data_IF_726869678194
#
_entry.id   IF_726869678194
#
_cell.length_a   1.000
_cell.length_b   1.000
_cell.length_c   1.000
_cell.angle_alpha   90.00
_cell.angle_beta   90.00
_cell.angle_gamma   90.00
#
_symmetry.space_group_name_H-M   'P 1'
#
loop_
_entity.id
_entity.type
_entity.pdbx_description
1 polymer ?
#
# COMPACT_ATOMS: atom_id res chain seq x y z
N UNK A 1 57.14 -23.29 49.40
CA UNK A 1 57.90 -21.39 48.63
C UNK A 1 57.60 -21.42 46.89
N UNK A 2 56.65 -21.29 46.35
CA UNK A 2 55.38 -19.69 46.68
C UNK A 2 54.66 -20.53 45.85
N UNK A 3 53.27 -20.22 46.41
CA UNK A 3 51.59 -21.28 45.82
C UNK A 3 50.99 -19.79 45.18
N UNK A 4 50.17 -20.76 43.96
CA UNK A 4 48.98 -19.91 43.32
C UNK A 4 48.00 -20.21 44.34
N UNK A 5 47.12 -18.89 44.19
CA UNK A 5 45.81 -18.95 44.79
C UNK A 5 44.61 -18.60 43.74
N UNK A 6 43.72 -19.23 44.02
CA UNK A 6 42.53 -18.99 44.02
C UNK A 6 41.54 -17.87 44.36
N UNK A 7 40.74 -17.33 43.44
CA UNK A 7 39.78 -16.41 43.82
C UNK A 7 38.13 -16.71 43.18
N UNK A 8 37.20 -16.64 43.62
CA UNK A 8 35.79 -16.33 43.05
C UNK A 8 35.46 -15.67 44.83
N UNK A 9 34.08 -15.30 45.42
CA UNK A 9 33.15 -15.43 44.31
C UNK A 9 31.94 -13.74 44.12
N UNK A 10 30.96 -14.03 43.52
CA UNK A 10 29.85 -12.61 43.25
C UNK A 10 29.73 -12.29 44.51
N UNK A 11 29.11 -10.60 44.72
CA UNK A 11 27.91 -10.16 45.43
C UNK A 11 27.18 -9.35 44.50
N UNK A 12 25.80 -8.74 44.87
CA UNK A 12 24.13 -8.24 44.15
C UNK A 12 23.90 -6.87 44.70
N UNK A 13 22.53 -7.09 44.01
CA UNK A 13 21.62 -5.67 44.40
C UNK A 13 22.11 -4.37 44.39
N UNK A 14 21.30 -3.39 43.39
CA UNK A 14 19.54 -2.93 43.93
C UNK A 14 19.69 -1.78 44.68
N UNK A 15 18.85 -0.87 44.46
CA UNK A 15 18.67 0.49 45.61
C UNK A 15 18.03 1.50 44.98
N UNK A 16 16.96 2.39 44.06
CA UNK A 16 15.99 2.53 44.57
C UNK A 16 16.02 4.61 45.19
N UNK A 17 14.78 5.08 45.26
CA UNK A 17 14.92 6.44 45.39
C UNK A 17 14.98 7.35 46.48
N UNK A 18 14.91 8.65 45.95
CA UNK A 18 14.49 9.44 47.19
C UNK A 18 15.09 10.63 47.63
N UNK A 19 14.24 12.13 47.69
CA UNK A 19 15.02 13.24 48.09
C UNK A 19 16.11 13.27 48.37
N UNK A 20 16.57 14.89 47.73
CA UNK A 20 16.97 16.12 48.23
C UNK A 20 16.32 17.57 48.17
N UNK A 21 15.59 18.36 49.43
CA UNK A 21 15.26 19.50 49.64
C UNK A 21 16.60 20.32 49.47
N UNK A 22 16.56 21.55 49.44
CA UNK A 22 17.09 22.72 49.54
C UNK A 22 16.75 24.08 48.99
N UNK A 23 15.79 24.77 49.81
CA UNK A 23 15.53 26.28 49.50
C UNK A 23 16.24 27.39 50.70
N UNK A 24 16.07 28.40 51.22
CA UNK A 24 16.09 29.62 50.47
C UNK A 24 17.26 30.34 50.46
N UNK A 25 17.60 31.86 50.20
CA UNK A 25 17.26 33.79 50.58
C UNK A 25 18.47 34.09 49.22
N UNK A 26 17.47 34.76 49.11
CA UNK A 26 17.87 36.04 48.93
C UNK A 26 16.29 37.22 48.77
N UNK A 27 15.63 38.12 49.59
CA UNK A 27 15.48 39.17 50.12
C UNK A 27 15.45 40.53 48.99
N UNK A 28 14.24 41.22 48.62
CA UNK A 28 13.03 41.78 49.88
C UNK A 28 12.66 43.22 48.97
N UNK A 29 11.37 43.63 49.38
CA UNK A 29 11.04 44.41 49.18
C UNK A 29 9.60 44.43 49.21
N UNK A 30 8.77 44.56 50.22
CA UNK A 30 7.15 45.18 50.09
C UNK A 30 7.28 46.74 50.14
N UNK A 31 6.30 47.27 49.63
CA UNK A 31 5.07 47.52 50.32
C UNK A 31 4.18 48.20 49.58
N UNK A 32 2.73 48.38 49.63
CA UNK A 32 1.64 47.79 50.70
C UNK A 32 0.36 47.86 50.00
N UNK A 33 -0.31 46.95 50.66
CA UNK A 33 -2.23 46.44 50.88
C UNK A 33 -2.82 48.08 50.49
N UNK A 34 -4.22 47.74 49.42
CA UNK A 34 -5.50 48.29 50.87
C UNK A 34 -6.58 47.17 49.79
N UNK A 35 -7.49 46.90 50.52
CA UNK A 35 -8.58 45.88 50.80
C UNK A 35 -10.12 46.12 50.27
N UNK A 36 -10.91 45.17 49.85
CA UNK A 36 -11.97 45.18 50.24
C UNK A 36 -12.84 45.92 48.98
N UNK A 37 -13.47 44.52 48.37
CA UNK A 37 -14.96 45.14 48.02
C UNK A 37 -15.72 43.78 47.41
N UNK A 38 -16.34 42.77 47.48
CA UNK A 38 -17.45 42.15 47.43
C UNK A 38 -18.57 43.25 46.72
N UNK A 39 -18.97 42.80 45.67
CA UNK A 39 -20.38 42.79 44.55
C UNK A 39 -20.54 42.70 43.54
N UNK A 40 -20.88 41.60 42.85
CA UNK A 40 -21.54 41.60 41.24
C UNK A 40 -23.06 42.24 41.54
N UNK A 41 -23.75 42.81 40.95
CA UNK A 41 -23.32 42.41 39.22
C UNK A 41 -23.65 43.59 37.91
N UNK A 42 -23.80 43.37 37.17
CA UNK A 42 -24.23 43.83 35.87
C UNK A 42 -24.00 45.14 35.38
N UNK A 43 -23.12 45.23 34.06
CA UNK A 43 -24.18 45.79 32.29
C UNK A 43 -22.77 45.62 31.76
N UNK A 44 -23.82 45.32 30.11
CA UNK A 44 -23.37 44.85 28.57
C UNK A 44 -22.19 46.08 28.44
N UNK A 45 -21.23 45.64 27.97
CA UNK A 45 -20.50 46.60 26.44
C UNK A 45 -19.51 45.57 26.09
N UNK A 46 -19.78 44.73 24.98
CA UNK A 46 -19.22 43.67 23.88
C UNK A 46 -18.19 44.73 23.25
N UNK A 47 -16.85 44.77 23.43
CA UNK A 47 -16.01 45.66 22.47
C UNK A 47 -15.84 44.64 21.42
N UNK A 48 -15.69 44.77 19.98
CA UNK A 48 -15.44 43.70 18.66
C UNK A 48 -14.07 43.39 19.07
N UNK A 49 -13.79 42.11 19.28
CA UNK A 49 -12.40 41.62 18.76
C UNK A 49 -11.75 41.57 17.51
N UNK A 50 -11.10 42.62 17.19
CA UNK A 50 -10.33 43.02 15.78
C UNK A 50 -9.34 41.17 15.96
N UNK A 51 -9.92 40.90 14.34
CA UNK A 51 -9.48 39.51 13.91
C UNK A 51 -8.05 39.70 13.33
N UNK A 52 -7.52 39.26 14.06
CA UNK A 52 -6.04 39.43 13.89
C UNK A 52 -5.78 38.74 11.56
N UNK A 53 -5.66 39.51 10.94
CA UNK A 53 -5.23 38.64 9.65
C UNK A 53 -4.40 37.90 9.71
N UNK A 54 -4.55 36.75 9.18
CA UNK A 54 -3.35 35.49 9.29
C UNK A 54 -2.11 35.92 8.55
N UNK A 55 -1.29 35.77 8.32
CA UNK A 55 0.18 36.03 7.71
C UNK A 55 0.20 35.68 6.56
N UNK A 56 0.59 36.11 5.61
CA UNK A 56 0.25 36.07 4.37
C UNK A 56 1.57 34.95 4.52
N UNK A 57 0.77 33.72 3.15
CA UNK A 57 1.00 32.34 3.01
C UNK A 57 2.78 32.83 2.72
N UNK A 58 3.86 31.66 3.69
CA UNK A 58 5.15 31.96 3.87
C UNK A 58 5.36 31.38 2.26
N UNK A 59 6.03 31.95 1.39
CA UNK A 59 6.67 31.23 0.01
C UNK A 59 7.28 29.99 0.47
N UNK A 60 6.57 28.81 -0.17
CA UNK A 60 7.70 27.48 0.26
C UNK A 60 9.08 27.61 -0.21
N UNK A 61 9.95 28.19 0.58
CA UNK A 61 11.63 27.91 0.08
C UNK A 61 11.38 26.76 -1.13
N UNK A 62 11.65 26.67 -1.91
CA UNK A 62 12.38 25.07 -2.65
C UNK A 62 13.32 24.58 -2.31
N UNK A 63 13.41 23.79 -2.12
CA UNK A 63 14.50 23.20 -1.77
C UNK A 63 15.56 22.60 -2.68
N UNK A 64 16.65 22.86 -2.90
CA UNK A 64 17.65 22.68 -4.33
C UNK A 64 18.36 21.59 -3.83
N UNK A 65 19.00 21.73 -5.32
CA UNK A 65 19.77 20.19 -5.35
C UNK A 65 20.90 19.89 -4.54
N UNK A 66 20.87 18.54 -3.89
CA UNK A 66 21.76 18.22 -2.67
C UNK A 66 21.81 16.39 -3.49
N UNK A 67 22.86 16.12 -2.63
CA UNK A 67 23.84 14.90 -2.18
C UNK A 67 23.72 14.67 -0.63
N UNK A 68 23.47 13.63 -0.50
CA UNK A 68 23.99 13.51 0.99
C UNK A 68 24.93 12.22 1.04
N UNK A 69 25.41 12.30 2.67
CA UNK A 69 26.53 11.44 2.79
C UNK A 69 26.28 9.28 2.47
N UNK A 70 24.65 9.63 2.40
CA UNK A 70 24.06 8.12 2.04
C UNK A 70 24.26 7.77 0.86
N UNK A 71 24.97 8.41 0.05
CA UNK A 71 24.76 8.59 -1.56
C UNK A 71 23.24 9.15 -2.10
N UNK A 72 22.37 9.17 -1.28
CA UNK A 72 21.04 10.03 -2.41
C UNK A 72 21.30 10.87 -2.49
N UNK A 73 20.85 11.48 -3.72
CA UNK A 73 20.87 12.78 -4.57
C UNK A 73 19.43 13.14 -4.39
N UNK A 74 19.10 14.40 -4.80
CA UNK A 74 17.98 15.16 -4.71
C UNK A 74 17.76 15.95 -6.04
N UNK A 75 17.38 15.87 -7.21
CA UNK A 75 16.91 16.84 -8.27
C UNK A 75 15.34 17.34 -7.83
N UNK A 76 15.27 18.94 -8.11
CA UNK A 76 14.24 19.39 -7.32
C UNK A 76 13.39 19.47 -8.55
N UNK A 77 12.25 19.60 -8.46
CA UNK A 77 11.46 19.77 -7.43
C UNK A 77 11.34 18.01 -6.27
N UNK A 78 11.73 17.03 -7.07
CA UNK A 78 10.25 15.79 -6.84
C UNK A 78 11.69 14.45 -7.16
N UNK A 79 12.50 14.75 -7.39
CA UNK A 79 13.46 13.54 -8.18
C UNK A 79 14.07 13.04 -6.73
N UNK A 80 14.47 12.39 -5.91
CA UNK A 80 15.45 11.17 -5.44
C UNK A 80 15.89 10.26 -6.35
N UNK A 81 17.29 10.16 -6.26
CA UNK A 81 17.94 9.06 -6.83
C UNK A 81 19.09 8.72 -6.10
N UNK A 82 19.81 7.18 -6.75
CA UNK A 82 21.01 6.64 -6.30
C UNK A 82 21.30 5.64 -7.21
N UNK A 83 22.66 5.47 -7.52
CA UNK A 83 23.40 3.90 -7.61
C UNK A 83 23.45 3.65 -6.62
N UNK A 84 23.77 2.03 -6.87
CA UNK A 84 23.88 1.16 -6.15
C UNK A 84 25.17 0.19 -6.81
N UNK A 85 26.52 0.37 -6.75
CA UNK A 85 27.46 -0.50 -6.67
C UNK A 85 28.43 0.50 -8.08
N UNK A 86 28.50 0.24 -8.96
CA UNK A 86 29.09 0.91 -10.52
C UNK A 86 28.60 0.41 -12.11
N UNK A 87 26.93 1.30 -11.95
CA UNK A 87 26.43 0.69 -12.65
C UNK A 87 26.76 1.22 -14.39
N UNK A 88 27.37 0.64 -15.10
CA UNK A 88 27.82 1.06 -16.25
C UNK A 88 26.91 1.92 -17.22
N UNK A 89 27.57 2.88 -17.99
CA UNK A 89 26.70 3.48 -19.03
C UNK A 89 26.56 2.10 -19.92
N UNK A 90 25.10 2.50 -20.80
CA UNK A 90 24.57 1.04 -21.85
C UNK A 90 23.91 1.86 -22.36
N UNK A 91 23.64 1.47 -23.89
CA UNK A 91 22.85 1.93 -25.19
C UNK A 91 21.71 0.61 -24.73
N UNK A 92 21.92 -0.69 -23.77
CA UNK A 92 20.79 -0.84 -23.47
C UNK A 92 20.25 -1.29 -22.08
N UNK A 93 18.94 -0.49 -21.78
CA UNK A 93 18.40 -0.87 -20.42
C UNK A 93 17.34 -1.47 -20.53
N UNK A 94 17.27 -2.28 -19.13
CA UNK A 94 16.72 -2.77 -18.31
C UNK A 94 16.22 -1.89 -17.16
N UNK A 95 14.77 -1.60 -17.34
CA UNK A 95 14.34 -0.67 -16.36
C UNK A 95 13.08 -1.70 -15.60
N UNK A 96 12.86 -1.25 -14.71
CA UNK A 96 11.83 -1.76 -13.65
C UNK A 96 10.93 -0.70 -13.10
N UNK A 97 9.58 -1.53 -12.14
CA UNK A 97 9.21 -1.00 -11.66
C UNK A 97 9.71 -1.45 -9.98
N UNK A 98 9.17 -0.98 -8.85
CA UNK A 98 9.97 -1.37 -7.43
C UNK A 98 9.09 -2.38 -6.88
N UNK A 99 7.82 -1.49 -6.28
CA UNK A 99 6.68 -2.00 -5.45
C UNK A 99 5.85 -2.82 -6.22
N UNK A 100 5.42 -4.54 -6.07
CA UNK A 100 4.91 -5.39 -7.15
C UNK A 100 5.45 -5.54 -8.14
N UNK A 101 6.60 -5.22 -8.63
CA UNK A 101 7.51 -6.13 -9.83
C UNK A 101 8.74 -6.59 -9.10
N UNK A 102 9.72 -5.74 -8.51
CA UNK A 102 10.97 -6.22 -7.68
C UNK A 102 10.70 -6.98 -6.52
N UNK A 103 10.22 -6.23 -5.49
CA UNK A 103 9.71 -6.56 -4.55
C UNK A 103 8.04 -6.17 -3.46
N UNK A 104 7.34 -7.26 -2.87
CA UNK A 104 5.99 -7.02 -2.35
C UNK A 104 6.82 -7.43 -0.88
N UNK A 105 5.11 -6.42 -0.19
CA UNK A 105 5.35 -6.66 0.78
C UNK A 105 5.22 -7.44 1.54
N UNK A 106 5.78 -7.61 2.70
CA UNK A 106 6.02 -8.83 3.20
C UNK A 106 4.80 -9.51 3.99
N UNK A 107 4.44 -8.21 4.61
CA UNK A 107 2.79 -8.46 5.48
C UNK A 107 1.83 -8.26 4.64
N UNK A 108 2.19 -8.30 3.22
CA UNK A 108 1.02 -8.34 2.49
C UNK A 108 -0.37 -7.01 2.68
N UNK A 109 0.30 -5.96 3.41
CA UNK A 109 0.07 -5.00 3.56
C UNK A 109 -0.30 -3.94 2.19
N UNK A 110 -1.16 -3.03 1.45
CA UNK A 110 -0.90 -1.87 0.57
C UNK A 110 0.12 -1.31 0.97
N UNK A 111 0.66 -0.50 1.87
CA UNK A 111 2.06 -0.08 1.95
C UNK A 111 2.58 -0.73 3.03
N UNK A 112 4.17 -0.56 2.70
CA UNK A 112 5.38 -0.56 3.53
C UNK A 112 4.73 -0.47 4.92
N UNK A 113 5.09 -1.14 6.12
CA UNK A 113 4.70 -1.02 7.74
C UNK A 113 6.15 -0.54 8.11
N UNK A 114 7.54 -1.03 7.49
CA UNK A 114 8.66 -0.43 8.16
C UNK A 114 10.09 -0.78 6.53
N UNK A 115 11.04 -0.64 7.22
CA UNK A 115 12.06 -0.75 5.58
C UNK A 115 12.32 -2.06 5.80
N UNK A 116 11.71 -2.99 6.43
CA UNK A 116 12.09 -4.33 6.47
C UNK A 116 10.69 -4.77 6.06
N UNK A 117 9.61 -4.37 5.77
CA UNK A 117 8.11 -4.78 5.39
C UNK A 117 8.36 -4.69 3.61
N UNK A 118 9.59 -5.96 3.46
CA UNK A 118 9.68 -6.07 1.71
C UNK A 118 10.30 -7.99 1.38
N UNK A 119 9.94 -8.58 0.89
CA UNK A 119 10.16 -9.64 -0.12
C UNK A 119 10.72 -9.39 -1.54
N UNK A 120 11.45 -9.95 -2.12
CA UNK A 120 11.24 -10.02 -3.24
C UNK A 120 10.49 -10.66 -3.86
N UNK A 121 9.80 -10.06 -5.63
CA UNK A 121 8.85 -10.63 -5.95
C UNK A 121 8.67 -12.33 -5.86
N UNK A 122 9.87 -12.88 -6.31
CA UNK A 122 10.14 -14.13 -6.08
C UNK A 122 11.68 -14.67 -6.43
N UNK A 123 11.83 -16.16 -6.40
CA UNK A 123 13.14 -16.62 -6.26
C UNK A 123 14.14 -16.20 -7.54
N UNK A 124 13.23 -16.04 -8.64
CA UNK A 124 14.01 -15.83 -9.98
C UNK A 124 14.43 -14.05 -9.87
N UNK A 125 14.16 -12.89 -9.41
CA UNK A 125 14.42 -11.66 -9.57
C UNK A 125 15.79 -11.21 -9.54
N UNK A 126 16.97 -12.00 -8.95
CA UNK A 126 18.05 -11.58 -8.50
C UNK A 126 18.86 -12.71 -10.32
N UNK A 127 18.44 -13.63 -10.17
CA UNK A 127 18.80 -14.49 -11.31
C UNK A 127 19.22 -13.88 -12.52
N UNK A 128 17.48 -12.98 -12.70
CA UNK A 128 16.56 -11.90 -13.87
C UNK A 128 17.57 -11.30 -14.40
N UNK A 129 17.75 -10.34 -13.22
CA UNK A 129 18.52 -9.16 -13.10
C UNK A 129 20.30 -9.11 -13.53
N UNK A 130 20.66 -10.45 -13.05
CA UNK A 130 22.31 -10.68 -12.88
C UNK A 130 22.43 -10.98 -14.62
N UNK A 131 21.39 -11.61 -15.38
CA UNK A 131 21.51 -12.21 -16.39
C UNK A 131 21.15 -10.85 -17.89
N UNK A 132 20.22 -9.78 -17.29
CA UNK A 132 20.46 -8.54 -17.87
C UNK A 132 21.57 -7.84 -18.08
N UNK A 133 22.39 -7.89 -16.92
CA UNK A 133 23.52 -6.96 -16.75
C UNK A 133 24.71 -7.71 -17.40
N UNK A 134 24.59 -9.65 -16.99
CA UNK A 134 25.57 -10.55 -18.49
C UNK A 134 25.61 -10.11 -20.07
N UNK A 135 23.98 -9.90 -20.68
CA UNK A 135 23.98 -9.32 -21.89
C UNK A 135 23.92 -7.82 -22.25
N UNK A 136 24.69 -7.01 -20.80
CA UNK A 136 25.15 -5.92 -20.99
C UNK A 136 24.28 -4.47 -21.08
N UNK A 137 23.12 -4.72 -20.45
CA UNK A 137 21.98 -4.38 -19.66
C UNK A 137 22.64 -3.46 -18.92
N UNK A 138 22.55 -1.95 -18.88
CA UNK A 138 22.35 -1.26 -17.39
C UNK A 138 20.73 -1.33 -16.64
N UNK A 139 20.90 -1.78 -15.27
CA UNK A 139 19.73 -1.75 -14.82
C UNK A 139 19.29 -1.14 -13.78
N UNK A 140 17.96 -0.39 -14.06
CA UNK A 140 17.24 0.90 -13.59
C UNK A 140 15.76 0.41 -12.90
N UNK A 141 15.96 0.99 -11.89
CA UNK A 141 14.54 1.26 -11.23
C UNK A 141 13.98 2.78 -11.51
N UNK A 142 12.43 2.69 -11.87
CA UNK A 142 11.91 3.97 -11.68
C UNK A 142 10.42 3.85 -10.69
N UNK A 143 10.37 4.48 -9.17
CA UNK A 143 9.47 4.38 -8.69
C UNK A 143 8.49 5.67 -8.20
N UNK A 144 7.15 5.33 -8.06
CA UNK A 144 6.39 6.58 -7.64
C UNK A 144 6.20 6.31 -6.08
N UNK A 145 6.80 7.23 -5.51
CA UNK A 145 6.97 7.00 -3.66
C UNK A 145 5.84 8.23 -2.95
N UNK A 146 5.16 8.44 -3.77
CA UNK A 146 4.31 10.15 -3.67
C UNK A 146 3.76 9.97 -1.87
N UNK A 147 4.38 9.48 -0.76
CA UNK A 147 4.25 9.44 0.51
C UNK A 147 5.25 10.24 1.18
N UNK A 148 6.51 10.51 0.14
CA UNK A 148 7.37 11.53 0.80
C UNK A 148 6.99 13.20 0.48
N UNK A 149 6.49 13.58 -0.61
CA UNK A 149 5.91 14.64 -0.99
C UNK A 149 6.78 15.49 -1.23
N UNK A 150 6.96 16.69 -0.13
CA UNK A 150 8.29 17.82 -0.26
C UNK A 150 9.35 17.89 0.68
N UNK A 151 8.98 16.35 1.97
CA UNK A 151 10.10 16.34 3.34
C UNK A 151 10.97 15.02 2.56
N UNK A 152 11.45 15.58 1.91
CA UNK A 152 12.57 14.80 1.29
C UNK A 152 13.95 13.77 2.01
N UNK A 153 13.87 14.69 3.23
CA UNK A 153 14.86 14.53 3.96
C UNK A 153 14.02 14.66 5.68
N UNK A 154 12.71 14.22 5.72
CA UNK A 154 12.14 14.07 7.19
C UNK A 154 12.16 12.50 6.77
N UNK A 155 11.46 12.08 8.19
CA UNK A 155 11.28 10.80 8.42
C UNK A 155 10.88 9.62 7.60
N UNK A 156 9.73 10.20 6.81
CA UNK A 156 9.29 9.06 5.99
C UNK A 156 10.33 9.00 4.79
N UNK A 157 10.80 10.17 4.15
CA UNK A 157 12.06 9.99 3.44
C UNK A 157 13.18 8.98 3.96
N UNK A 158 13.72 8.98 4.98
CA UNK A 158 14.30 8.42 5.69
C UNK A 158 13.97 7.34 5.58
N UNK A 159 12.82 6.74 6.07
CA UNK A 159 12.29 5.62 6.47
C UNK A 159 12.35 4.04 4.46
N UNK A 160 11.47 5.65 3.57
CA UNK A 160 11.56 4.73 2.50
C UNK A 160 12.74 4.10 1.82
N UNK A 161 13.68 5.62 1.38
CA UNK A 161 15.37 5.00 1.17
C UNK A 161 16.12 4.26 2.13
N UNK A 162 15.57 3.86 2.88
CA UNK A 162 16.51 2.71 4.03
C UNK A 162 15.81 1.71 3.52
N UNK A 163 14.22 1.31 3.01
CA UNK A 163 14.01 0.15 2.28
C UNK A 163 14.38 0.06 1.11
N UNK A 164 14.44 1.05 0.62
CA UNK A 164 15.32 0.83 -0.88
C UNK A 164 16.58 0.23 -1.29
N UNK A 165 17.39 0.53 0.11
CA UNK A 165 18.44 0.53 0.39
C UNK A 165 18.90 -0.74 1.18
N UNK A 166 17.79 -1.33 1.52
CA UNK A 166 17.87 -2.92 1.87
C UNK A 166 17.58 -3.86 0.85
N UNK A 167 16.14 -3.48 0.06
CA UNK A 167 16.37 -4.24 -0.97
C UNK A 167 17.37 -4.23 -2.19
N UNK A 168 17.96 -2.98 -2.51
CA UNK A 168 19.04 -3.08 -3.48
C UNK A 168 20.25 -3.60 -2.88
N UNK A 169 20.43 -3.69 -1.38
CA UNK A 169 21.31 -4.90 -1.20
C UNK A 169 21.13 -6.13 -0.44
N UNK A 170 19.79 -6.61 -0.65
CA UNK A 170 19.55 -7.78 -0.92
C UNK A 170 19.53 -8.31 -2.46
N UNK A 171 19.44 -7.74 -3.28
CA UNK A 171 19.90 -8.12 -4.80
C UNK A 171 20.94 -8.08 -5.29
N UNK A 172 21.96 -7.30 -4.76
CA UNK A 172 23.23 -7.56 -4.46
C UNK A 172 24.04 -6.81 -6.05
N UNK A 173 23.49 -6.18 -6.76
CA UNK A 173 23.59 -5.82 -8.09
C UNK A 173 23.73 -4.60 -8.62
N UNK A 174 25.03 -4.26 -9.57
CA UNK A 174 24.96 -3.04 -9.72
C UNK A 174 23.46 -1.86 -10.37
N UNK A 175 22.99 -0.90 -10.19
CA UNK A 175 21.89 -0.49 -10.54
C UNK A 175 21.93 0.60 -10.40
N UNK A 176 20.64 2.30 -10.70
CA UNK A 176 20.53 3.11 -10.36
C UNK A 176 18.71 2.98 -9.73
N UNK A 177 18.77 3.85 -9.22
CA UNK A 177 16.85 4.38 -9.09
C UNK A 177 16.15 5.80 -9.16
N UNK A 178 15.44 5.54 -9.17
CA UNK A 178 14.88 6.81 -9.54
C UNK A 178 13.65 6.73 -8.83
N UNK A 179 13.40 7.46 -7.62
CA UNK A 179 12.14 7.58 -6.90
C UNK A 179 11.40 9.33 -7.45
N UNK A 180 10.45 9.37 -7.78
CA UNK A 180 9.20 10.85 -7.93
C UNK A 180 8.87 10.91 -6.58
N UNK A 181 9.16 11.78 -5.85
CA UNK A 181 8.49 12.02 -4.78
C UNK A 181 7.12 12.67 -3.95
N UNK A 182 6.89 13.52 -5.28
CA UNK A 182 5.07 13.93 -5.31
C UNK A 182 4.14 13.41 -5.76
N UNK A 183 3.10 13.43 -5.19
CA UNK A 183 1.48 12.07 -5.49
C UNK A 183 0.84 13.10 -6.63
N UNK A 184 1.44 14.10 -7.06
CA UNK A 184 0.79 14.95 -8.32
C UNK A 184 0.48 14.56 -9.88
N UNK A 185 -0.29 14.34 -10.53
CA UNK A 185 -0.38 13.37 -11.81
C UNK A 185 0.64 14.33 -12.64
N UNK A 186 0.77 15.84 -12.29
CA UNK A 186 1.15 16.96 -13.27
C UNK A 186 2.87 16.54 -13.17
N UNK A 187 3.35 16.35 -11.76
CA UNK A 187 4.94 15.75 -11.77
C UNK A 187 5.52 15.15 -12.55
N UNK A 188 6.35 15.99 -13.76
CA UNK A 188 7.25 15.50 -14.85
C UNK A 188 8.08 14.32 -14.49
N UNK A 189 8.54 13.65 -12.99
CA UNK A 189 8.99 12.78 -12.59
C UNK A 189 8.04 11.87 -12.37
N UNK A 190 7.15 11.90 -11.85
CA UNK A 190 5.78 10.48 -11.71
C UNK A 190 5.42 10.10 -13.04
N UNK A 191 5.44 8.83 -12.98
CA UNK A 191 4.55 8.02 -13.53
C UNK A 191 3.67 8.16 -14.03
N UNK A 192 2.85 8.07 -15.08
CA UNK A 192 3.71 7.74 -16.05
C UNK A 192 3.95 8.74 -17.39
N UNK A 193 4.26 9.98 -16.53
CA UNK A 193 5.49 11.02 -17.04
C UNK A 193 6.78 10.62 -17.41
N UNK A 194 7.52 10.47 -18.46
CA UNK A 194 8.81 10.17 -18.58
C UNK A 194 10.44 10.79 -17.79
N UNK A 195 9.67 12.13 -17.05
CA UNK A 195 10.91 12.82 -16.70
C UNK A 195 12.23 12.18 -15.76
N UNK A 196 11.79 10.90 -15.14
CA UNK A 196 12.64 9.78 -14.41
C UNK A 196 13.36 9.47 -15.17
N UNK A 197 12.41 8.77 -16.72
CA UNK A 197 13.67 7.89 -17.88
C UNK A 197 14.65 9.15 -18.39
N UNK A 198 13.98 10.22 -19.04
CA UNK A 198 14.65 11.42 -19.45
C UNK A 198 15.99 12.05 -18.83
N UNK A 199 15.69 12.04 -17.55
CA UNK A 199 16.58 12.54 -16.46
C UNK A 199 18.08 11.44 -16.61
N UNK A 200 18.01 9.91 -16.32
CA UNK A 200 18.69 9.39 -16.47
C UNK A 200 19.16 9.11 -17.43
N UNK A 201 18.70 9.11 -19.01
CA UNK A 201 19.28 9.35 -20.30
C UNK A 201 20.27 11.02 -20.11
N UNK A 202 19.54 11.76 -19.49
CA UNK A 202 20.64 12.58 -19.95
C UNK A 202 21.50 13.31 -18.81
N UNK A 203 21.80 12.26 -17.83
CA UNK A 203 22.72 13.06 -16.65
C UNK A 203 23.20 11.75 -16.30
N UNK A 204 22.53 10.38 -16.01
CA UNK A 204 22.69 9.61 -15.52
C UNK A 204 23.76 7.84 -16.84
N UNK A 205 23.76 8.14 -17.53
CA UNK A 205 23.89 7.18 -18.39
C UNK A 205 25.20 8.27 -19.60
N UNK A 206 26.16 8.45 -18.74
CA UNK A 206 27.65 8.88 -19.24
C UNK A 206 28.09 9.61 -20.58
N UNK A 207 26.69 9.90 -20.95
CA UNK A 207 26.33 10.79 -22.43
C UNK A 207 25.68 9.68 -23.38
N UNK A 208 25.68 7.78 -23.29
CA UNK A 208 25.38 7.13 -24.37
C UNK A 208 23.88 7.46 -24.16
N UNK A 209 23.64 7.33 -25.92
CA UNK A 209 21.96 7.31 -25.90
C UNK A 209 21.28 6.25 -25.94
N UNK A 210 20.43 5.68 -24.91
CA UNK A 210 19.77 4.12 -25.18
C UNK A 210 19.44 3.77 -26.56
N UNK A 211 19.62 3.01 -26.92
CA UNK A 211 18.60 2.22 -28.21
C UNK A 211 17.32 1.74 -27.52
N UNK A 212 16.47 2.42 -28.00
CA UNK A 212 15.04 2.45 -27.19
C UNK A 212 14.70 1.13 -27.69
N UNK A 213 15.10 -0.03 -29.00
CA UNK A 213 14.77 -0.86 -29.60
C UNK A 213 15.20 -2.06 -28.43
N UNK A 214 15.98 -1.65 -27.88
CA UNK A 214 16.95 -2.86 -27.28
C UNK A 214 16.40 -2.34 -25.64
N UNK A 215 15.39 -1.47 -25.04
CA UNK A 215 15.75 -1.18 -23.89
C UNK A 215 13.97 -1.95 -23.47
N UNK A 216 13.60 -2.20 -22.47
CA UNK A 216 12.36 -2.55 -21.92
C UNK A 216 12.27 -2.02 -20.52
N UNK A 217 10.81 -1.76 -20.29
CA UNK A 217 10.58 -1.47 -19.13
C UNK A 217 9.28 -2.46 -18.09
N UNK A 218 9.68 -2.86 -17.33
CA UNK A 218 8.85 -4.11 -16.11
C UNK A 218 8.21 -3.62 -15.73
N UNK A 219 6.53 -3.83 -15.02
CA UNK A 219 5.91 -3.24 -14.29
C UNK A 219 4.98 -3.79 -14.16
N UNK A 220 4.00 -4.01 -12.55
CA UNK A 220 2.52 -4.23 -12.24
C UNK A 220 1.58 -3.77 -12.96
N UNK A 221 1.98 -2.37 -12.59
CA UNK A 221 0.58 -1.05 -13.04
C UNK A 221 0.52 -1.39 -14.59
N UNK A 222 0.00 -2.59 -15.08
CA UNK A 222 -0.01 -2.62 -16.74
C UNK A 222 -1.64 -2.66 -16.95
N UNK A 223 -2.97 -1.76 -16.09
CA UNK A 223 -4.65 -2.06 -16.34
C UNK A 223 -4.75 -2.84 -16.59
N UNK A 224 -4.43 -4.61 -15.78
CA UNK A 224 -5.41 -5.06 -16.16
C UNK A 224 -6.25 -5.77 -14.94
N UNK A 225 -7.64 -6.72 -15.12
CA UNK A 225 -8.67 -6.56 -14.42
C UNK A 225 -7.85 -6.61 -12.92
N UNK A 226 -8.20 -5.79 -11.92
CA UNK A 226 -7.60 -6.29 -10.51
C UNK A 226 -6.02 -5.02 -10.37
N UNK A 227 -5.68 -4.57 -11.76
CA UNK A 227 -4.33 -3.36 -11.20
C UNK A 227 -5.13 -2.10 -10.69
N UNK A 228 -4.11 -1.37 -9.77
CA UNK A 228 -4.88 -0.20 -9.29
C UNK A 228 -4.85 0.79 -10.15
N UNK A 229 -4.09 0.67 -11.57
CA UNK A 229 -3.22 1.69 -12.07
C UNK A 229 -2.66 0.80 -13.83
N UNK A 230 -2.72 1.94 -14.26
CA UNK A 230 -2.08 1.58 -15.97
C UNK A 230 -0.53 2.08 -15.89
N UNK A 231 0.22 3.11 -15.00
CA UNK A 231 0.77 4.05 -14.76
C UNK A 231 2.23 3.01 -15.53
N UNK A 232 2.24 2.10 -15.26
CA UNK A 232 4.01 1.63 -15.59
C UNK A 232 3.72 1.40 -17.36
N UNK A 233 2.67 0.57 -17.59
CA UNK A 233 1.96 0.54 -18.94
C UNK A 233 2.21 1.88 -19.88
N UNK A 234 2.00 2.93 -19.38
CA UNK A 234 1.79 4.15 -19.76
C UNK A 234 2.74 4.74 -20.26
N UNK A 235 3.82 4.93 -18.73
CA UNK A 235 5.38 5.01 -18.86
C UNK A 235 6.23 4.26 -19.61
N UNK A 236 5.99 3.24 -19.99
CA UNK A 236 6.71 2.43 -20.93
C UNK A 236 6.42 3.02 -22.19
N UNK A 237 5.06 3.10 -22.86
CA UNK A 237 4.72 3.75 -23.75
C UNK A 237 4.86 5.10 -24.16
N UNK A 238 4.94 5.83 -23.21
CA UNK A 238 5.15 7.11 -22.93
C UNK A 238 6.95 7.37 -23.51
N UNK A 239 7.73 6.68 -22.92
CA UNK A 239 9.25 6.42 -22.91
C UNK A 239 9.60 5.66 -24.35
N UNK A 240 8.78 5.22 -25.09
CA UNK A 240 8.84 4.52 -26.55
C UNK A 240 9.84 2.75 -25.95
N UNK A 241 9.38 2.47 -25.04
CA UNK A 241 10.17 1.37 -23.99
C UNK A 241 8.76 -0.13 -24.53
N UNK A 242 9.66 -1.28 -24.56
CA UNK A 242 8.88 -2.53 -24.74
C UNK A 242 8.57 -2.65 -23.48
N UNK A 243 7.34 -3.00 -23.43
CA UNK A 243 6.70 -2.71 -21.64
C UNK A 243 6.46 -4.48 -21.38
N UNK A 244 6.89 -5.32 -20.52
CA UNK A 244 6.32 -6.53 -19.98
C UNK A 244 5.85 -6.64 -18.22
N UNK A 245 5.38 -7.47 -17.89
CA UNK A 245 4.79 -7.70 -16.37
C UNK A 245 5.87 -8.56 -16.17
N UNK A 246 5.79 -8.36 -14.71
CA UNK A 246 6.71 -9.22 -13.59
C UNK A 246 6.68 -10.31 -13.82
N UNK A 247 5.39 -11.25 -14.19
CA UNK A 247 5.11 -12.54 -14.68
C UNK A 247 5.37 -12.79 -15.66
N UNK A 248 5.52 -12.01 -16.77
CA UNK A 248 6.39 -12.29 -18.34
C UNK A 248 7.94 -12.62 -17.77
N UNK A 249 8.43 -12.00 -16.60
CA UNK A 249 9.79 -11.77 -16.81
C UNK A 249 10.58 -12.12 -15.75
N UNK A 250 10.00 -12.65 -14.61
CA UNK A 250 10.22 -13.74 -13.48
C UNK A 250 9.82 -14.74 -13.25
N UNK A 251 8.53 -14.82 -14.21
CA UNK A 251 7.49 -16.36 -13.73
C UNK A 251 6.55 -15.80 -12.58
N UNK A 252 5.25 -16.67 -12.24
CA UNK A 252 4.66 -16.48 -11.05
C UNK A 252 5.51 -16.87 -9.95
N UNK A 253 4.62 -16.15 -8.66
CA UNK A 253 5.52 -16.30 -7.78
C UNK A 253 5.09 -17.82 -6.62
N UNK A 254 6.35 -18.22 -6.69
CA UNK A 254 5.69 -20.15 -6.14
C UNK A 254 5.61 -19.67 -4.56
N UNK A 255 4.17 -20.31 -3.91
CA UNK A 255 3.78 -20.84 -2.50
C UNK A 255 2.54 -20.05 -2.55
N UNK A 256 1.66 -20.57 -1.84
CA UNK A 256 0.20 -20.60 -1.42
C UNK A 256 -0.40 -18.90 -1.23
N UNK A 257 -0.42 -18.62 -2.72
CA UNK A 257 -1.65 -17.77 -2.97
C UNK A 257 -2.77 -19.01 -3.74
N UNK A 258 -4.14 -18.64 -3.48
CA UNK A 258 -4.90 -19.48 -4.71
C UNK A 258 -4.79 -19.32 -5.83
N UNK A 259 -4.39 -20.34 -6.52
CA UNK A 259 -4.85 -20.60 -7.58
C UNK A 259 -4.97 -19.43 -8.86
N UNK A 260 -3.93 -18.97 -10.12
CA UNK A 260 -4.08 -18.55 -11.11
C UNK A 260 -4.97 -19.57 -11.50
N UNK A 261 -6.73 -19.47 -12.08
CA UNK A 261 -7.18 -20.53 -12.46
C UNK A 261 -6.15 -21.30 -13.61
N UNK A 262 -5.79 -23.05 -13.74
CA UNK A 262 -5.36 -23.45 -14.81
C UNK A 262 -6.27 -23.08 -15.74
N UNK A 263 -6.02 -22.31 -17.08
CA UNK A 263 -7.32 -22.39 -18.27
C UNK A 263 -6.91 -23.98 -18.74
N UNK A 264 -8.50 -24.33 -17.94
CA UNK A 264 -8.43 -26.23 -18.62
C UNK A 264 -8.82 -25.68 -20.02
N UNK A 265 -8.05 -26.17 -21.09
CA UNK A 265 -8.21 -26.53 -22.60
C UNK A 265 -9.32 -27.30 -22.17
N UNK A 266 -10.44 -27.21 -23.22
CA UNK A 266 -11.09 -28.01 -23.79
C UNK A 266 -10.23 -29.00 -24.89
N UNK A 267 -10.92 -30.59 -25.55
CA UNK A 267 -10.43 -31.54 -25.67
C UNK A 267 -10.05 -30.72 -27.46
N UNK A 268 -10.31 -29.92 -28.09
CA UNK A 268 -10.16 -29.10 -29.10
C UNK A 268 -8.86 -28.19 -28.64
N UNK A 269 -8.49 -28.02 -27.38
CA UNK A 269 -7.14 -26.50 -27.31
C UNK A 269 -7.28 -24.98 -27.29
N UNK A 270 -8.78 -25.05 -27.27
CA UNK A 270 -9.51 -23.29 -27.09
C UNK A 270 -9.28 -22.79 -25.22
N UNK A 271 -8.67 -21.66 -25.55
CA UNK A 271 -9.18 -20.87 -24.14
C UNK A 271 -10.51 -20.22 -23.98
N UNK A 272 -11.98 -20.93 -22.93
CA UNK A 272 -13.15 -20.80 -23.06
C UNK A 272 -12.54 -19.83 -21.11
N UNK A 273 -13.07 -18.68 -21.50
CA UNK A 273 -13.24 -17.31 -20.84
C UNK A 273 -13.96 -17.50 -19.83
N UNK A 274 -13.91 -18.35 -18.34
CA UNK A 274 -15.33 -18.13 -17.43
C UNK A 274 -15.24 -16.74 -16.91
N UNK A 275 -16.70 -16.33 -17.04
CA UNK A 275 -16.35 -15.59 -16.80
C UNK A 275 -17.27 -15.43 -14.93
N UNK A 276 -16.87 -15.10 -14.17
CA UNK A 276 -17.03 -15.06 -12.88
C UNK A 276 -18.07 -13.91 -12.44
N UNK A 277 -19.31 -15.00 -12.25
CA UNK A 277 -20.76 -14.10 -11.97
C UNK A 277 -21.39 -13.92 -10.42
N UNK A 278 -20.87 -12.71 -10.11
CA UNK A 278 -21.03 -12.27 -8.68
C UNK A 278 -21.85 -11.68 -8.26
N UNK A 279 -23.01 -11.18 -9.50
CA UNK A 279 -23.81 -10.44 -9.81
C UNK A 279 -24.51 -10.29 -8.44
N UNK A 280 -25.45 -11.63 -8.71
CA UNK A 280 -26.89 -11.49 -7.39
C UNK A 280 -26.25 -11.47 -6.13
N UNK A 281 -24.98 -12.04 -5.39
CA UNK A 281 -24.52 -11.60 -3.89
C UNK A 281 -23.94 -10.29 -4.41
N UNK A 282 -23.41 -9.63 -4.82
CA UNK A 282 -23.26 -8.33 -4.93
C UNK A 282 -24.41 -7.15 -4.61
N UNK A 283 -24.97 -7.70 -5.26
CA UNK A 283 -26.60 -6.88 -5.20
C UNK A 283 -27.48 -6.95 -4.16
N UNK A 284 -27.49 -8.02 -3.83
CA UNK A 284 -27.89 -8.33 -2.25
C UNK A 284 -27.43 -7.89 -1.18
N UNK A 285 -25.83 -7.48 -1.05
CA UNK A 285 -25.25 -6.99 -0.28
C UNK A 285 -25.47 -5.29 -0.43
N UNK A 286 -25.79 -4.54 -1.75
CA UNK A 286 -26.61 -3.93 -1.99
C UNK A 286 -27.47 -2.86 -1.70
N UNK A 287 -28.37 -3.77 -1.73
CA UNK A 287 -29.86 -3.74 -1.04
C UNK A 287 -29.83 -3.45 0.50
N UNK A 288 -28.99 -5.00 0.48
CA UNK A 288 -28.32 -4.73 2.79
C UNK A 288 -28.01 -3.37 3.18
N UNK A 289 -27.32 -2.66 2.32
CA UNK A 289 -26.55 -1.30 2.68
C UNK A 289 -27.54 -0.19 3.00
N UNK A 290 -28.13 -0.54 1.71
CA UNK A 290 -29.80 0.56 1.13
C UNK A 290 -30.56 0.42 2.55
N UNK A 291 -31.19 -0.50 3.02
CA UNK A 291 -31.73 -1.10 3.97
C UNK A 291 -31.30 -0.37 5.64
N UNK A 292 -30.26 -0.64 5.58
CA UNK A 292 -29.38 0.11 6.79
C UNK A 292 -28.99 1.57 6.82
N UNK A 293 -29.06 2.03 5.62
CA UNK A 293 -28.70 3.43 5.37
C UNK A 293 -30.28 4.12 5.58
N UNK A 294 -31.66 3.58 5.37
CA UNK A 294 -32.79 4.00 5.47
C UNK A 294 -32.84 3.74 6.87
N UNK A 295 -32.49 2.59 7.85
CA UNK A 295 -32.67 2.96 9.33
C UNK A 295 -31.93 3.84 10.23
N UNK A 296 -30.82 4.28 9.17
CA UNK A 296 -29.68 5.21 10.44
C UNK A 296 -30.41 6.69 10.40
N UNK A 297 -31.81 6.98 9.13
CA UNK A 297 -32.54 8.19 9.40
C UNK A 297 -33.66 7.85 10.28
N UNK A 298 -34.36 6.89 10.49
CA UNK A 298 -35.30 6.72 11.43
C UNK A 298 -34.64 6.65 12.36
N UNK A 299 -35.69 7.90 13.69
CA UNK A 299 -35.28 8.30 14.84
C UNK A 299 -35.03 9.03 15.50
N UNK A 300 -35.02 10.05 14.72
CA UNK A 300 -34.32 11.42 15.68
C UNK A 300 -33.21 11.79 15.59
N UNK A 301 -32.74 10.51 16.18
CA UNK A 301 -31.26 10.78 16.42
C UNK A 301 -30.33 9.54 15.31
N UNK A 302 -29.26 10.02 14.82
CA UNK A 302 -28.64 9.39 13.84
C UNK A 302 -28.12 8.30 14.58
N UNK A 303 -28.24 7.37 14.06
CA UNK A 303 -28.07 5.42 14.78
C UNK A 303 -26.54 5.24 13.82
N UNK A 304 -25.58 5.48 14.81
CA UNK A 304 -24.20 5.49 14.42
C UNK A 304 -23.79 3.94 13.77
N UNK A 305 -24.53 3.07 14.02
CA UNK A 305 -24.26 1.75 14.01
C UNK A 305 -24.81 0.91 12.86
N UNK A 306 -26.07 1.23 12.10
CA UNK A 306 -26.75 1.37 11.30
C UNK A 306 -26.13 2.32 9.89
N UNK A 307 -25.32 3.48 9.93
CA UNK A 307 -24.35 4.15 9.43
C UNK A 307 -23.29 3.49 8.71
N UNK A 308 -22.36 2.95 9.92
CA UNK A 308 -21.19 2.46 9.58
C UNK A 308 -22.04 0.44 9.16
N UNK A 309 -22.66 0.31 9.31
CA UNK A 309 -23.39 -1.32 8.65
C UNK A 309 -23.41 -0.98 7.24
N UNK A 310 -24.20 -0.14 6.93
CA UNK A 310 -24.52 0.70 5.55
C UNK A 310 -23.48 0.97 4.55
N UNK A 311 -22.40 1.32 4.81
CA UNK A 311 -21.08 2.10 4.34
C UNK A 311 -20.14 0.10 4.06
N UNK A 312 -20.15 -0.44 5.03
CA UNK A 312 -19.52 -1.36 5.39
C UNK A 312 -20.12 -2.45 4.08
N UNK A 313 -21.46 -2.54 3.96
CA UNK A 313 -21.79 -3.74 2.98
C UNK A 313 -21.82 -2.96 1.66
N UNK A 314 -21.99 -1.86 1.70
CA UNK A 314 -21.61 -1.18 0.18
C UNK A 314 -20.09 -1.05 -0.24
N UNK A 315 -19.56 -1.19 0.62
CA UNK A 315 -17.77 -1.65 0.03
C UNK A 315 -17.54 -3.09 -0.33
N UNK A 316 -18.24 -3.88 0.38
CA UNK A 316 -18.08 -5.16 0.51
C UNK A 316 -19.04 -5.77 -0.78
N UNK A 317 -19.79 -5.41 -1.64
CA UNK A 317 -20.61 -5.00 -3.15
C UNK A 317 -19.74 -5.06 -3.79
N UNK A 318 -18.66 -3.94 -3.68
CA UNK A 318 -18.19 -3.84 -4.46
C UNK A 318 -17.08 -4.29 -4.63
N UNK A 319 -16.51 -4.77 -3.56
CA UNK A 319 -15.71 -6.23 -3.18
C UNK A 319 -16.13 -7.72 -4.04
N UNK A 320 -17.24 -7.72 -3.65
CA UNK A 320 -18.01 -8.91 -4.33
C UNK A 320 -18.06 -8.98 -5.86
N UNK A 321 -18.47 -7.60 -6.55
CA UNK A 321 -18.33 -7.55 -7.77
C UNK A 321 -17.54 -7.65 -8.46
N UNK A 322 -16.22 -7.27 -8.29
CA UNK A 322 -14.84 -7.57 -8.79
C UNK A 322 -14.24 -8.50 -8.23
N UNK A 323 -14.36 -9.51 -7.62
CA UNK A 323 -13.89 -10.73 -7.18
C UNK A 323 -13.66 -11.09 -8.30
N UNK A 324 -12.64 -12.34 -8.90
CA UNK A 324 -12.14 -12.86 -10.04
C UNK A 324 -12.61 -14.15 -10.12
N UNK A 325 -12.96 -14.89 -9.08
CA UNK A 325 -13.47 -15.98 -8.95
C UNK A 325 -15.15 -16.16 -8.35
N UNK A 326 -16.16 -16.98 -8.83
CA UNK A 326 -17.51 -17.30 -8.52
C UNK A 326 -17.57 -17.83 -7.06
N UNK A 327 -18.18 -16.95 -6.03
CA UNK A 327 -17.75 -17.07 -4.42
C UNK A 327 -18.99 -18.48 -4.59
N UNK A 328 -18.47 -19.47 -3.76
CA UNK A 328 -19.11 -20.44 -3.64
C UNK A 328 -18.89 -20.90 -1.96
N UNK A 329 -19.59 -22.14 -1.67
CA UNK A 329 -19.43 -22.64 -0.34
C UNK A 329 -18.08 -22.89 0.29
N UNK A 330 -17.65 -23.57 -1.11
CA UNK A 330 -15.97 -23.65 -0.89
C UNK A 330 -14.84 -22.77 -0.78
N UNK A 331 -15.22 -21.73 -1.30
CA UNK A 331 -14.14 -20.97 -1.36
C UNK A 331 -14.36 -19.57 -0.55
N UNK A 332 -15.73 -19.00 -0.34
CA UNK A 332 -16.02 -17.58 0.47
C UNK A 332 -15.16 -17.45 1.82
N UNK A 333 -14.86 -17.89 2.16
CA UNK A 333 -13.51 -18.09 3.47
C UNK A 333 -12.60 -17.12 3.32
N UNK A 334 -12.37 -17.31 1.88
CA UNK A 334 -11.30 -16.28 1.08
C UNK A 334 -11.10 -14.88 1.14
N UNK A 335 -12.93 -14.53 1.23
CA UNK A 335 -13.11 -13.11 1.02
C UNK A 335 -12.51 -12.26 2.88
N UNK A 336 -12.42 -13.01 3.70
CA UNK A 336 -12.25 -12.59 4.94
C UNK A 336 -10.55 -12.37 4.99
N UNK A 337 -9.90 -12.40 3.93
CA UNK A 337 -8.91 -12.16 4.34
C UNK A 337 -8.44 -11.06 3.31
N UNK A 338 -9.28 -10.16 2.63
CA UNK A 338 -9.75 -8.70 2.11
C UNK A 338 -9.65 -7.78 3.04
N UNK A 339 -8.66 -6.71 3.01
CA UNK A 339 -8.76 -5.65 3.72
C UNK A 339 -10.34 -5.30 4.20
N UNK A 340 -11.09 -4.75 4.88
CA UNK A 340 -12.22 -4.38 5.37
C UNK A 340 -13.69 -5.27 5.15
N UNK A 341 -13.37 -6.76 4.98
CA UNK A 341 -14.02 -7.67 4.90
C UNK A 341 -13.83 -8.02 6.15
N UNK A 342 -14.58 -7.97 7.58
CA UNK A 342 -15.01 -8.20 8.63
C UNK A 342 -15.49 -10.00 8.62
N UNK A 343 -15.21 -10.54 9.93
CA UNK A 343 -15.75 -11.60 10.34
C UNK A 343 -17.02 -11.52 10.27
N UNK A 344 -17.82 -10.78 10.34
CA UNK A 344 -19.32 -10.63 10.63
C UNK A 344 -19.73 -10.57 8.92
N UNK A 345 -19.25 -10.37 8.18
CA UNK A 345 -19.69 -10.04 6.29
C UNK A 345 -19.06 -11.21 6.31
N UNK A 346 -18.27 -11.92 6.50
CA UNK A 346 -17.88 -13.19 5.83
C UNK A 346 -19.16 -14.57 6.52
N UNK A 347 -19.59 -14.24 7.50
CA UNK A 347 -20.86 -14.75 7.75
C UNK A 347 -21.99 -14.87 7.67
N UNK A 348 -22.05 -13.19 6.45
CA UNK A 348 -23.30 -12.66 6.28
C UNK A 348 -23.38 -13.34 4.89
N UNK A 349 -21.94 -13.67 4.22
CA UNK A 349 -21.85 -14.18 2.72
C UNK A 349 -21.94 -15.61 2.74
N UNK A 350 -21.69 -16.28 4.04
CA UNK A 350 -22.16 -17.84 4.48
C UNK A 350 -23.71 -17.93 4.09
N UNK A 351 -24.42 -16.90 4.90
CA UNK A 351 -25.44 -17.37 4.99
C UNK A 351 -26.12 -17.10 4.03
N UNK A 352 -26.11 -15.80 2.73
CA UNK A 352 -26.88 -16.11 1.66
C UNK A 352 -25.98 -17.35 0.66
N UNK A 353 -25.14 -17.49 1.16
CA UNK A 353 -24.95 -18.82 0.16
C UNK A 353 -25.93 -20.44 0.32
N UNK A 354 -26.06 -19.53 1.89
CA UNK A 354 -26.84 -21.00 2.26
C UNK A 354 -28.29 -21.05 2.10
N UNK A 355 -28.92 -20.01 2.31
CA UNK A 355 -30.57 -19.52 1.94
C UNK A 355 -31.02 -18.97 0.84
N UNK A 356 -30.14 -17.85 -0.13
CA UNK A 356 -30.03 -17.01 -1.04
C UNK A 356 -30.90 -15.72 -0.49
N UNK A 357 -30.71 -15.60 0.67
CA UNK A 357 -31.19 -14.73 1.08
C UNK A 357 -30.81 -13.35 2.72
N UNK A 358 -30.85 -12.28 3.03
CA UNK A 358 -30.61 -12.07 4.64
C UNK A 358 -31.67 -12.03 4.81
N UNK A 359 -31.95 -12.32 6.16
CA UNK A 359 -33.62 -12.47 7.69
C UNK A 359 -33.71 -11.15 7.48
N UNK A 360 -32.86 -9.89 7.37
CA UNK A 360 -32.99 -8.70 7.23
C UNK A 360 -33.73 -7.72 5.92
N UNK A 361 -33.81 -8.74 5.06
CA UNK A 361 -34.75 -8.50 3.66
C UNK A 361 -35.53 -9.39 3.57
N UNK A 362 -35.94 -10.61 4.66
CA UNK A 362 -37.08 -11.68 4.51
C UNK A 362 -38.52 -10.44 4.58
N UNK A 363 -39.57 -10.75 3.86
CA UNK A 363 -40.66 -10.15 3.84
C UNK A 363 -40.68 -8.99 3.33
N UNK A 364 -40.10 -8.44 2.80
CA UNK A 364 -39.79 -6.81 1.86
C UNK A 364 -40.18 -7.24 0.34
N UNK A 365 -41.11 -7.02 0.11
CA UNK A 365 -41.90 -7.63 -1.46
C UNK A 365 -41.09 -6.49 -2.67
N UNK A 366 -40.33 -5.48 -1.87
CA UNK A 366 -39.34 -4.89 -3.16
C UNK A 366 -38.22 -5.91 -3.40
N UNK A 367 -37.90 -6.53 -3.09
CA UNK A 367 -36.81 -7.77 -3.30
C UNK A 367 -36.92 -8.73 -2.95
N UNK A 368 -37.96 -9.68 -3.44
CA UNK A 368 -38.58 -10.73 -3.63
C UNK A 368 -37.72 -11.32 -5.16
N UNK A 369 -37.20 -12.47 -5.48
CA UNK A 369 -36.33 -12.68 -6.24
C UNK A 369 -34.98 -12.30 -6.24
N UNK A 370 -34.22 -11.78 -5.75
CA UNK A 370 -32.91 -11.22 -5.68
C UNK A 370 -31.75 -12.37 -5.27
N UNK A 371 -31.54 -13.28 -6.04
CA UNK A 371 -30.90 -14.45 -5.12
C UNK A 371 -30.93 -15.54 -5.56
N UNK A 372 -31.97 -15.58 -6.78
CA UNK A 372 -32.56 -17.46 -7.22
C UNK A 372 -31.27 -17.47 -8.43
N UNK A 373 -30.26 -17.75 -7.95
CA UNK A 373 -29.25 -18.91 -8.51
C UNK A 373 -28.52 -19.04 -7.45
N UNK A 374 -28.69 -19.78 -6.32
CA UNK A 374 -27.68 -20.53 -5.47
C UNK A 374 -27.36 -21.49 -6.56
N UNK A 375 -25.82 -22.07 -6.82
CA UNK A 375 -25.65 -22.97 -7.64
C UNK A 375 -26.08 -24.35 -7.10
N UNK A 376 -26.77 -25.08 -8.18
CA UNK A 376 -26.96 -26.26 -7.38
C UNK A 376 -25.95 -27.22 -7.85
N UNK A 377 -25.16 -27.65 -6.79
CA UNK A 377 -24.12 -28.42 -7.13
C UNK A 377 -25.10 -29.83 -7.55
N UNK A 378 -25.20 -30.51 -9.12
CA UNK A 378 -25.16 -31.89 -9.06
C UNK A 378 -24.12 -32.79 -8.23
N UNK A 379 -24.30 -33.17 -7.19
CA UNK A 379 -23.58 -33.81 -6.42
C UNK A 379 -22.77 -34.91 -6.72
N UNK A 380 -21.68 -34.83 -7.78
CA UNK A 380 -20.49 -35.61 -8.72
C UNK A 380 -20.04 -36.60 -7.56
N UNK A 381 -20.21 -36.73 -5.62
CA UNK A 381 -20.39 -37.87 -5.12
C UNK A 381 -21.43 -39.03 -5.59
N UNK A 382 -22.59 -38.81 -6.05
CA UNK A 382 -23.51 -39.57 -6.07
C UNK A 382 -23.48 -40.81 -7.72
N UNK A 383 -23.05 -40.05 -8.73
CA UNK A 383 -22.28 -40.67 -9.76
C UNK A 383 -21.10 -42.05 -9.87
N UNK A 384 -20.52 -41.62 -8.62
CA UNK A 384 -19.55 -42.40 -8.43
C UNK A 384 -19.85 -44.36 -7.92
N UNK A 385 -20.69 -44.33 -7.46
CA UNK A 385 -21.34 -45.31 -6.53
C UNK A 385 -22.18 -46.57 -7.36
N UNK A 386 -22.82 -46.08 -8.86
CA UNK A 386 -23.70 -46.76 -9.24
C UNK A 386 -23.16 -47.25 -11.04
N UNK A 387 -21.76 -47.03 -10.91
CA UNK A 387 -21.07 -47.38 -12.01
C UNK A 387 -20.29 -48.98 -11.65
N UNK A 388 -20.64 -49.00 -10.48
CA UNK A 388 -20.00 -51.01 -9.54
C UNK A 388 -20.86 -51.55 -8.46
N UNK A 389 -21.78 -51.21 -9.17
CA UNK A 389 -23.01 -52.62 -8.84
C UNK A 389 -23.77 -53.45 -9.90
#
# INVERSE_FOLDING_TARGET
>A
MSGRPKRAPKRSKKYDEDDFEEDPSDLSEEVPLDDDESTEPDSEDEKPKKKRKAPPPRAKKQVQAFIEETGWSFQPPSLLYKAYGDPAPSNKIAAFDLDGTLANQKSNAQFPKDQHDYKLYNDKVIDKLLEYQRAGYKVVVFTNQGSIKTAVTGKQAAKIKARIDNIMAELGIDAQVFAATIPDPSDPYRKPATGMWDFMCLNCNGGLQPDKSQCIYVGDAAGRAGDFAASDKQFAHNAGLAFHTPEEIFGDIKGKRHVVAKAEKDEEGNVAASVSDNSGLAAAFMKLADHYAARSKMGGEENSKAHFAAATYRKLSGVIANWNVTITKANFKQLGTVQGVGKASVAKIEKYLNTGTFDELEGIDEFAGVGKKAPQMQDAGAAYANAFM
#
